data_IF_274686898109
#
_entry.id   IF_274686898109
#
_cell.length_a   1.000
_cell.length_b   1.000
_cell.length_c   1.000
_cell.angle_alpha   90.00
_cell.angle_beta   90.00
_cell.angle_gamma   90.00
#
_symmetry.space_group_name_H-M   'P 1'
#
loop_
_entity.id
_entity.type
_entity.pdbx_description
1 polymer ?
#
# COMPACT_ATOMS: atom_id res chain seq x y z
N UNK A 1 12.64 -20.25 33.73
CA UNK A 1 13.10 -20.78 32.44
C UNK A 1 12.08 -20.19 31.36
N UNK A 2 11.81 -19.73 30.65
CA UNK A 2 11.17 -19.85 29.19
C UNK A 2 11.39 -20.55 27.87
N UNK A 3 10.58 -21.85 27.95
CA UNK A 3 10.75 -22.60 26.60
C UNK A 3 10.50 -21.73 25.26
N UNK A 4 10.95 -21.10 25.20
CA UNK A 4 11.11 -20.37 23.42
C UNK A 4 10.97 -21.91 22.91
N UNK A 5 9.57 -21.73 22.84
CA UNK A 5 9.78 -23.05 21.15
C UNK A 5 10.31 -22.44 19.85
N UNK A 6 11.29 -22.80 19.63
CA UNK A 6 11.62 -22.77 18.03
C UNK A 6 10.54 -23.77 17.12
N UNK A 7 9.12 -22.60 17.12
CA UNK A 7 8.72 -22.91 16.12
C UNK A 7 9.42 -22.96 14.75
N UNK A 8 9.45 -24.43 14.14
CA UNK A 8 9.94 -25.09 12.92
C UNK A 8 8.86 -24.21 12.28
N UNK A 9 9.27 -23.06 11.20
CA UNK A 9 8.81 -22.37 10.32
C UNK A 9 8.51 -23.63 8.96
N UNK A 10 7.57 -24.14 9.29
CA UNK A 10 6.33 -25.18 8.19
C UNK A 10 5.66 -24.39 7.85
N UNK A 11 6.48 -23.62 6.57
CA UNK A 11 5.76 -23.31 5.16
C UNK A 11 4.27 -24.10 5.28
N UNK A 12 3.36 -23.08 4.53
CA UNK A 12 1.52 -23.33 4.07
C UNK A 12 1.16 -23.32 5.60
N UNK A 13 0.14 -21.98 5.53
CA UNK A 13 -0.93 -22.05 6.43
C UNK A 13 -2.05 -22.30 5.48
N UNK A 14 -2.93 -23.15 5.66
CA UNK A 14 -3.76 -24.09 4.82
C UNK A 14 -5.06 -22.56 4.60
N UNK A 15 -5.84 -22.76 3.83
CA UNK A 15 -6.74 -22.32 2.83
C UNK A 15 -8.10 -22.19 4.06
N UNK A 16 -8.13 -21.53 5.08
CA UNK A 16 -9.63 -20.88 6.12
C UNK A 16 -9.46 -19.91 5.37
N UNK A 17 -10.97 -19.21 5.85
CA UNK A 17 -11.81 -17.95 5.05
C UNK A 17 -10.99 -16.69 5.52
N UNK A 18 -10.43 -16.92 6.46
CA UNK A 18 -9.28 -16.14 7.40
C UNK A 18 -8.32 -15.48 6.48
N UNK A 19 -7.94 -16.55 5.55
CA UNK A 19 -6.93 -15.72 4.73
C UNK A 19 -7.61 -14.56 3.63
N UNK A 20 -8.86 -14.20 3.45
CA UNK A 20 -9.56 -13.00 2.93
C UNK A 20 -9.37 -11.78 3.70
N UNK A 21 -9.78 -11.86 4.63
CA UNK A 21 -9.89 -10.55 6.07
C UNK A 21 -8.58 -10.35 6.28
N UNK A 22 -7.96 -9.72 5.52
CA UNK A 22 -6.36 -9.81 5.98
C UNK A 22 -5.96 -7.94 5.56
N UNK A 23 -5.40 -7.28 6.59
CA UNK A 23 -4.54 -5.93 6.51
C UNK A 23 -4.54 -5.93 4.82
N UNK A 24 -3.68 -7.02 3.99
CA UNK A 24 -3.29 -6.94 2.58
C UNK A 24 -4.44 -7.01 1.82
N UNK A 25 -5.30 -8.02 1.84
CA UNK A 25 -6.43 -7.75 0.82
C UNK A 25 -7.17 -6.48 1.59
N UNK A 26 -7.32 -6.05 2.47
CA UNK A 26 -7.59 -4.57 3.04
C UNK A 26 -6.81 -3.64 1.56
N UNK A 27 -5.60 -3.64 2.07
CA UNK A 27 -4.54 -2.94 0.97
C UNK A 27 -5.50 -2.61 -0.29
N UNK A 28 -5.29 -3.93 -1.13
CA UNK A 28 -5.83 -4.30 -2.53
C UNK A 28 -7.23 -3.45 -2.43
N UNK A 29 -8.26 -4.02 -1.38
CA UNK A 29 -9.62 -3.00 -1.70
C UNK A 29 -9.48 -1.41 -1.58
N UNK A 30 -8.66 -1.14 -0.62
CA UNK A 30 -8.19 0.51 -0.50
C UNK A 30 -7.96 1.19 -1.84
N UNK A 31 -7.03 0.44 -2.54
CA UNK A 31 -6.43 0.60 -3.94
C UNK A 31 -7.61 0.49 -5.02
N UNK A 32 -7.91 -0.32 -5.46
CA UNK A 32 -9.32 -0.55 -5.66
C UNK A 32 -10.41 0.80 -5.97
N UNK A 33 -10.88 0.37 -4.54
CA UNK A 33 -11.79 1.79 -4.74
C UNK A 33 -11.68 2.79 -4.75
N UNK A 34 -10.22 3.32 -4.37
CA UNK A 34 -9.68 4.97 -4.25
C UNK A 34 -9.18 4.95 -5.69
N UNK A 35 -8.77 4.44 -6.58
CA UNK A 35 -9.03 4.12 -7.55
C UNK A 35 -10.36 4.31 -8.66
N UNK A 36 -11.31 3.81 -8.64
CA UNK A 36 -12.85 3.85 -9.00
C UNK A 36 -13.42 5.07 -7.79
N UNK A 37 -13.11 6.00 -7.05
CA UNK A 37 -13.49 7.22 -6.67
C UNK A 37 -13.03 8.42 -7.24
N UNK A 38 -11.73 8.24 -7.76
CA UNK A 38 -10.90 9.48 -8.36
C UNK A 38 -11.31 9.53 -10.15
N UNK A 39 -11.24 7.96 -10.49
CA UNK A 39 -12.03 8.10 -11.93
C UNK A 39 -13.33 8.67 -12.19
N UNK A 40 -13.86 8.28 -10.96
CA UNK A 40 -15.54 8.94 -11.03
C UNK A 40 -15.83 10.08 -10.21
N UNK A 41 -16.25 10.26 -9.07
CA UNK A 41 -16.83 11.13 -8.27
C UNK A 41 -15.81 12.04 -8.00
N UNK A 42 -14.64 11.81 -7.84
CA UNK A 42 -13.77 12.83 -7.50
C UNK A 42 -12.78 13.32 -9.08
N UNK A 43 -13.53 12.79 -10.14
CA UNK A 43 -12.72 13.19 -11.37
C UNK A 43 -12.59 14.62 -11.83
N UNK A 44 -14.01 15.34 -11.40
CA UNK A 44 -14.10 16.79 -11.46
C UNK A 44 -12.96 17.41 -11.08
N UNK A 45 -12.79 17.32 -9.82
CA UNK A 45 -11.14 17.88 -9.35
C UNK A 45 -10.28 17.95 -9.77
N UNK A 46 -9.62 16.73 -10.62
CA UNK A 46 -8.90 16.62 -11.43
C UNK A 46 -9.13 17.65 -12.54
N UNK A 47 -9.94 17.99 -13.45
CA UNK A 47 -9.97 18.44 -14.70
C UNK A 47 -10.16 19.58 -14.15
N UNK A 48 -10.18 20.51 -13.10
CA UNK A 48 -10.27 22.00 -12.76
C UNK A 48 -8.91 22.03 -12.27
N UNK A 49 -8.42 21.36 -11.81
CA UNK A 49 -6.62 21.57 -11.14
C UNK A 49 -5.78 20.03 -11.44
N UNK A 50 -5.37 19.70 -12.59
CA UNK A 50 -4.67 18.50 -12.77
C UNK A 50 -3.57 17.92 -12.03
N UNK A 51 -3.10 18.79 -10.96
CA UNK A 51 -1.99 18.62 -10.08
C UNK A 51 -2.46 17.69 -9.11
N UNK A 52 -4.55 17.59 -8.70
CA UNK A 52 -4.43 16.30 -7.97
C UNK A 52 -4.88 14.99 -8.71
N UNK A 53 -3.42 14.91 -9.93
CA UNK A 53 -4.09 13.53 -10.83
C UNK A 53 -2.43 12.49 -9.93
N UNK A 54 -2.03 12.65 -9.08
CA UNK A 54 -0.98 11.76 -8.19
C UNK A 54 -2.20 10.77 -7.33
N UNK A 55 -3.05 11.51 -7.89
CA UNK A 55 -4.20 10.44 -6.24
C UNK A 55 -4.73 9.23 -7.67
N UNK A 56 -3.62 9.27 -8.80
CA UNK A 56 -4.55 7.99 -9.60
C UNK A 56 -2.93 7.31 -9.33
N UNK A 57 -1.98 7.86 -8.75
CA UNK A 57 -0.39 6.46 -8.51
C UNK A 57 -0.77 5.84 -7.38
N UNK A 58 -1.10 6.59 -6.13
CA UNK A 58 -1.56 6.20 -5.09
C UNK A 58 -2.27 5.00 -4.78
N UNK A 59 -3.29 4.77 -5.45
CA UNK A 59 -4.37 3.19 -5.50
C UNK A 59 -3.47 2.28 -6.20
N UNK A 60 -3.12 3.00 -7.38
CA UNK A 60 -1.81 1.93 -8.31
C UNK A 60 -0.93 1.39 -7.49
N UNK A 61 -0.02 1.59 -6.55
CA UNK A 61 0.74 1.49 -5.67
C UNK A 61 0.46 0.38 -4.29
N UNK A 62 -0.94 1.04 -4.07
CA UNK A 62 -1.66 0.38 -3.01
C UNK A 62 -2.03 -1.31 -3.75
N UNK A 63 -2.52 -1.44 -4.63
CA UNK A 63 -2.78 -2.71 -5.38
C UNK A 63 -1.54 -3.71 -5.64
N UNK A 64 -0.29 -2.59 -6.24
CA UNK A 64 0.82 -3.42 -6.63
C UNK A 64 1.10 -3.94 -5.33
N UNK A 65 1.09 -3.46 -4.53
CA UNK A 65 1.90 -3.82 -3.29
C UNK A 65 0.75 -5.06 -2.67
N UNK A 66 -0.29 -4.86 -2.21
CA UNK A 66 -1.11 -5.48 -1.92
C UNK A 66 -1.53 -6.92 -2.56
N UNK A 67 -1.94 -7.05 -3.98
CA UNK A 67 -1.09 -8.21 -4.82
C UNK A 67 -0.03 -9.36 -4.88
N UNK A 68 1.30 -8.36 -4.57
CA UNK A 68 2.66 -8.94 -3.99
C UNK A 68 2.36 -9.60 -3.07
N UNK A 69 2.16 -9.47 -1.85
CA UNK A 69 1.86 -10.02 -0.51
C UNK A 69 1.02 -11.37 -1.21
N UNK A 70 0.17 -11.12 -2.02
CA UNK A 70 -0.66 -12.66 -2.23
C UNK A 70 0.29 -13.89 -3.01
N UNK A 71 1.06 -12.95 -3.91
CA UNK A 71 1.58 -13.80 -4.97
C UNK A 71 3.13 -14.54 -4.39
N UNK A 72 3.24 -14.04 -3.16
CA UNK A 72 4.60 -14.89 -2.15
C UNK A 72 5.83 -15.16 -2.86
N UNK A 73 5.81 -14.73 -4.36
CA UNK A 73 7.26 -14.57 -5.15
C UNK A 73 8.09 -13.21 -4.92
N UNK A 74 9.52 -13.48 -4.79
CA UNK A 74 10.46 -12.84 -4.36
C UNK A 74 10.51 -11.08 -5.21
N UNK A 75 10.30 -11.60 -6.96
CA UNK A 75 10.80 -11.17 -7.59
C UNK A 75 9.21 -9.69 -7.75
N UNK A 76 8.09 -10.38 -7.51
CA UNK A 76 6.56 -9.69 -7.31
C UNK A 76 6.97 -8.52 -5.73
N UNK A 77 7.75 -9.21 -4.90
CA UNK A 77 7.84 -8.78 -3.82
C UNK A 77 8.69 -6.92 -3.78
N UNK A 78 10.37 -7.39 -4.51
CA UNK A 78 10.90 -7.15 -5.46
C UNK A 78 10.12 -5.60 -6.02
N UNK A 79 9.25 -6.10 -6.94
CA UNK A 79 8.83 -4.80 -7.21
C UNK A 79 8.13 -4.09 -6.65
N UNK A 80 7.34 -5.01 -5.95
CA UNK A 80 6.07 -3.74 -4.89
C UNK A 80 7.17 -2.90 -3.78
N UNK A 81 8.40 -3.02 -3.69
CA UNK A 81 8.93 -2.75 -2.70
C UNK A 81 9.41 -1.49 -3.80
N UNK A 82 9.89 -1.21 -5.01
CA UNK A 82 10.42 -0.55 -6.36
C UNK A 82 8.87 0.79 -6.18
N UNK A 83 7.75 -0.05 -5.68
CA UNK A 83 6.56 1.00 -6.33
C UNK A 83 6.04 1.50 -4.60
N UNK A 84 6.49 1.22 -3.88
CA UNK A 84 6.10 1.81 -2.72
C UNK A 84 7.29 3.07 -2.38
N UNK A 85 7.89 2.99 -2.85
CA UNK A 85 9.59 3.85 -2.59
C UNK A 85 9.30 4.95 -4.12
N UNK A 86 9.05 4.64 -4.93
CA UNK A 86 9.11 5.46 -5.93
C UNK A 86 8.05 6.28 -5.91
N UNK A 87 6.89 5.99 -4.99
CA UNK A 87 5.81 7.25 -5.29
C UNK A 87 6.46 8.46 -4.41
N UNK A 88 7.41 8.52 -3.67
CA UNK A 88 7.66 9.57 -2.45
C UNK A 88 8.21 10.30 -3.52
N UNK A 89 8.86 10.74 -4.26
CA UNK A 89 9.33 11.53 -5.75
C UNK A 89 8.05 11.91 -6.16
N UNK A 90 6.86 11.83 -6.36
CA UNK A 90 5.56 12.18 -6.63
C UNK A 90 5.29 12.86 -6.07
N UNK A 91 5.37 12.77 -4.60
CA UNK A 91 4.89 13.40 -3.29
C UNK A 91 5.73 14.80 -2.83
N UNK A 92 6.94 14.23 -3.24
CA UNK A 92 7.53 15.59 -3.36
C UNK A 92 7.97 16.05 -4.27
N UNK A 93 7.14 16.46 -5.15
CA UNK A 93 6.72 17.04 -6.96
C UNK A 93 8.27 17.38 -7.43
N UNK A 94 9.00 16.45 -7.43
CA UNK A 94 10.21 16.03 -8.14
C UNK A 94 9.63 15.63 -9.76
N UNK A 95 8.22 15.22 -9.84
CA UNK A 95 7.92 14.59 -11.25
C UNK A 95 6.21 15.02 -11.29
N UNK A 96 5.77 15.31 -12.32
CA UNK A 96 4.52 15.83 -12.72
C UNK A 96 3.53 14.77 -12.57
N UNK A 97 2.47 14.44 -12.10
CA UNK A 97 1.53 13.40 -11.80
C UNK A 97 1.07 12.62 -12.81
N UNK A 98 1.57 12.32 -14.30
CA UNK A 98 1.30 11.70 -15.31
C UNK A 98 2.42 10.84 -15.29
N UNK A 99 3.41 11.61 -14.69
CA UNK A 99 5.05 10.83 -14.53
C UNK A 99 4.55 9.66 -13.84
N UNK A 100 4.25 10.18 -12.55
CA UNK A 100 3.84 9.27 -11.13
C UNK A 100 3.13 8.28 -11.92
N UNK A 101 1.86 8.57 -12.91
CA UNK A 101 0.85 7.79 -12.38
C UNK A 101 1.53 6.66 -13.55
N UNK A 102 2.18 7.11 -14.64
CA UNK A 102 2.68 6.17 -15.43
C UNK A 102 3.66 5.16 -14.92
N UNK A 103 4.78 5.33 -13.95
CA UNK A 103 5.25 4.30 -13.22
C UNK A 103 4.63 3.74 -12.16
N UNK A 104 3.37 3.70 -11.63
CA UNK A 104 2.59 3.07 -11.17
C UNK A 104 2.33 2.38 -11.90
N UNK A 105 1.78 2.33 -13.25
CA UNK A 105 0.99 1.41 -13.61
C UNK A 105 1.79 0.62 -14.50
N UNK A 106 3.20 0.97 -15.00
CA UNK A 106 4.20 0.18 -15.59
C UNK A 106 4.70 -0.96 -14.33
N UNK A 107 4.81 -0.46 -13.03
CA UNK A 107 5.31 -1.55 -11.98
C UNK A 107 4.19 -2.52 -11.64
N UNK A 108 2.35 -1.77 -11.88
CA UNK A 108 1.60 -2.51 -11.80
C UNK A 108 1.61 -3.79 -12.90
N UNK A 109 1.75 -3.49 -14.02
CA UNK A 109 2.04 -4.61 -14.91
C UNK A 109 2.88 -5.29 -14.93
N UNK A 110 4.65 -4.87 -14.29
CA UNK A 110 5.43 -5.63 -14.16
C UNK A 110 4.75 -6.85 -13.33
N UNK A 111 4.41 -6.36 -12.25
CA UNK A 111 4.19 -7.65 -10.87
C UNK A 111 3.48 -8.83 -11.72
N UNK A 112 2.16 -8.13 -12.44
CA UNK A 112 1.40 -9.07 -12.96
C UNK A 112 1.83 -10.27 -14.42
N UNK A 113 2.62 -9.53 -14.82
CA UNK A 113 4.03 -10.17 -15.88
C UNK A 113 4.77 -11.38 -15.12
N UNK A 114 5.48 -11.03 -14.26
CA UNK A 114 6.07 -11.87 -13.20
C UNK A 114 5.59 -13.01 -12.57
N UNK A 115 4.12 -12.59 -11.87
CA UNK A 115 3.75 -13.20 -11.28
C UNK A 115 3.00 -14.42 -12.80
N UNK A 116 2.44 -14.22 -14.04
CA UNK A 116 2.11 -14.77 -14.59
C UNK A 116 3.09 -15.99 -15.60
N UNK A 117 4.48 -15.25 -15.45
CA UNK A 117 5.66 -16.08 -15.88
C UNK A 117 5.89 -17.22 -14.65
N UNK A 118 6.18 -16.76 -13.41
CA UNK A 118 6.05 -17.80 -12.69
C UNK A 118 5.08 -18.43 -11.78
N UNK A 119 3.84 -18.22 -11.74
CA UNK A 119 2.88 -18.92 -11.41
C UNK A 119 2.44 -20.64 -11.82
N UNK A 120 3.49 -20.78 -13.09
CA UNK A 120 3.15 -22.38 -13.86
C UNK A 120 5.05 -23.18 -13.24
N UNK A 121 6.01 -22.16 -12.82
CA UNK A 121 7.32 -22.74 -12.72
C UNK A 121 7.35 -23.47 -10.92
N UNK A 122 8.38 -24.76 -11.12
CA UNK A 122 8.66 -25.14 -10.47
C UNK A 122 9.38 -23.97 -9.19
N UNK A 123 10.01 -23.39 -9.73
CA UNK A 123 11.05 -22.14 -9.60
C UNK A 123 10.98 -21.00 -9.79
N UNK A 124 11.00 -20.20 -8.44
CA UNK A 124 11.10 -18.69 -8.90
C UNK A 124 12.19 -18.25 -9.54
N UNK A 125 12.14 -16.81 -10.50
CA UNK A 125 12.51 -16.47 -11.35
C UNK A 125 14.06 -15.96 -10.27
N UNK A 126 14.51 -15.17 -9.69
CA UNK A 126 15.18 -15.22 -8.28
C UNK A 126 15.62 -17.04 -7.40
N UNK A 127 16.45 -17.10 -7.70
CA UNK A 127 17.39 -18.23 -6.48
C UNK A 127 18.14 -17.90 -5.88
N UNK A 128 18.52 -17.11 -5.27
CA UNK A 128 19.44 -16.61 -4.42
C UNK A 128 19.31 -17.63 -3.07
N UNK A 129 20.74 -17.78 -2.79
CA UNK A 129 20.61 -19.18 -1.86
C UNK A 129 19.83 -19.03 -0.65
N UNK A 130 19.92 -20.00 -0.31
CA UNK A 130 18.90 -20.42 1.10
C UNK A 130 18.71 -19.42 2.25
N UNK A 131 19.66 -18.99 2.95
CA UNK A 131 19.88 -17.92 3.82
C UNK A 131 19.17 -16.58 3.58
N UNK A 132 19.33 -15.91 2.17
CA UNK A 132 19.30 -15.04 1.49
C UNK A 132 17.85 -15.07 1.20
N UNK A 133 17.51 -16.33 0.76
CA UNK A 133 15.86 -16.79 0.05
C UNK A 133 14.86 -16.35 1.22
N UNK A 134 15.29 -16.94 2.71
CA UNK A 134 14.62 -17.09 3.22
C UNK A 134 14.69 -15.29 3.93
N UNK A 135 15.50 -14.25 4.36
CA UNK A 135 15.72 -13.29 4.47
C UNK A 135 14.84 -12.63 3.65
N UNK A 136 14.63 -12.84 2.21
CA UNK A 136 13.56 -11.70 1.00
C UNK A 136 12.84 -12.08 1.72
N UNK A 137 11.76 -13.57 1.84
CA UNK A 137 10.48 -14.11 1.85
C UNK A 137 9.93 -12.68 3.28
N UNK A 138 11.23 -12.81 4.14
CA UNK A 138 10.82 -12.20 5.41
C UNK A 138 10.59 -11.28 5.49
N UNK A 139 11.50 -10.00 4.66
CA UNK A 139 11.42 -8.67 4.83
C UNK A 139 11.13 -7.94 3.85
N UNK A 140 10.87 -8.23 2.49
CA UNK A 140 10.68 -7.53 1.21
C UNK A 140 9.63 -6.37 1.42
N UNK A 141 8.33 -7.48 2.03
CA UNK A 141 7.14 -6.92 2.35
C UNK A 141 7.12 -5.93 3.50
N UNK A 142 7.58 -6.37 4.45
CA UNK A 142 7.89 -5.30 5.21
C UNK A 142 8.60 -3.87 5.15
N UNK A 143 9.65 -3.91 4.32
CA UNK A 143 10.29 -2.67 3.66
C UNK A 143 9.32 -1.86 2.47
N UNK A 144 8.46 -2.62 1.81
CA UNK A 144 6.88 -1.93 1.24
C UNK A 144 6.33 -1.07 2.08
N UNK A 145 5.69 -1.96 2.76
CA UNK A 145 5.03 -0.96 3.99
C UNK A 145 5.58 -0.01 4.74
N UNK A 146 6.60 -0.02 4.61
CA UNK A 146 7.38 0.83 5.35
C UNK A 146 7.73 2.18 4.36
N UNK A 147 8.00 1.75 3.10
CA UNK A 147 7.72 2.72 2.15
C UNK A 147 6.03 3.15 1.34
N UNK A 148 5.10 2.44 2.27
CA UNK A 148 3.59 3.36 2.28
C UNK A 148 3.81 4.31 3.08
N UNK A 149 4.47 3.83 4.52
CA UNK A 149 4.37 4.46 5.34
C UNK A 149 5.05 5.73 4.80
N UNK A 150 5.81 6.38 3.92
CA UNK A 150 6.30 7.84 3.57
C UNK A 150 4.96 8.17 2.95
N UNK A 151 4.20 8.05 2.63
CA UNK A 151 3.03 8.68 1.78
C UNK A 151 2.37 9.52 2.88
N UNK A 152 1.93 9.27 4.40
CA UNK A 152 1.69 10.36 5.04
C UNK A 152 2.81 10.73 5.65
N UNK A 153 3.97 10.29 6.28
CA UNK A 153 4.80 11.19 6.48
C UNK A 153 5.17 11.95 5.76
N UNK A 154 5.37 12.45 4.37
CA UNK A 154 5.85 13.18 3.81
C UNK A 154 4.75 14.26 3.61
N UNK A 155 3.42 14.04 3.48
CA UNK A 155 2.01 14.77 3.67
C UNK A 155 2.30 15.60 4.98
N UNK A 156 2.50 14.60 6.39
CA UNK A 156 2.51 15.63 7.68
C UNK A 156 3.97 16.39 8.12
N UNK A 157 5.14 15.82 7.81
CA UNK A 157 6.50 16.24 8.40
C UNK A 157 6.82 17.49 7.14
N UNK A 158 6.54 17.33 5.80
CA UNK A 158 7.12 17.60 4.73
C UNK A 158 6.20 18.69 4.09
N UNK A 159 5.06 18.68 3.57
CA UNK A 159 4.27 19.07 2.78
C UNK A 159 3.49 20.11 3.91
N UNK A 160 2.93 19.51 4.55
CA UNK A 160 1.47 20.31 5.57
C UNK A 160 2.19 21.83 6.05
N UNK A 161 3.22 21.76 6.38
CA UNK A 161 3.65 23.10 6.56
C UNK A 161 4.36 24.20 5.13
N UNK A 162 4.81 23.79 4.52
CA UNK A 162 5.36 24.08 3.59
C UNK A 162 5.12 23.88 1.89
N UNK A 163 3.48 23.79 2.15
CA UNK A 163 2.41 23.39 0.85
C UNK A 163 3.17 24.14 -0.55
N UNK A 164 3.26 25.28 -0.91
CA UNK A 164 3.57 25.96 -1.94
C UNK A 164 5.42 25.62 -2.64
N UNK A 165 5.91 25.18 -1.37
CA UNK A 165 7.61 25.09 -2.32
C UNK A 165 6.94 23.52 -3.60
N UNK A 166 5.92 22.89 -3.39
CA UNK A 166 5.70 22.07 -4.05
C UNK A 166 4.36 22.60 -5.30
N UNK A 167 3.86 23.53 -5.53
CA UNK A 167 2.78 24.00 -5.92
C UNK A 167 2.77 24.20 -7.37
N UNK A 168 4.00 23.50 -8.29
CA UNK A 168 3.81 23.17 -9.66
C UNK A 168 3.52 22.12 -9.59
N UNK A 169 3.75 20.87 -9.28
CA UNK A 169 2.85 19.85 -9.36
C UNK A 169 2.20 19.03 -8.48
N UNK A 170 1.47 19.58 -7.11
CA UNK A 170 1.21 19.20 -6.29
C UNK A 170 -0.11 20.62 -5.43
N UNK A 171 -1.35 19.83 -5.54
CA UNK A 171 -2.24 20.94 -5.02
C UNK A 171 -1.76 21.23 -3.03
N UNK A 172 -2.52 22.39 -3.00
CA UNK A 172 -2.78 22.61 -1.49
C UNK A 172 -3.98 21.31 -1.08
N UNK A 173 -3.36 20.53 -0.15
CA UNK A 173 -4.25 19.33 0.36
C UNK A 173 -4.52 19.26 1.85
N UNK A 174 -4.79 20.77 2.40
CA UNK A 174 -5.09 21.34 3.92
C UNK A 174 -6.57 20.66 4.08
N UNK A 175 -7.50 20.04 3.51
CA UNK A 175 -8.59 19.10 3.96
C UNK A 175 -8.50 18.05 5.04
N UNK A 176 -9.84 18.37 5.71
CA UNK A 176 -10.01 17.45 6.81
C UNK A 176 -9.99 16.24 6.36
N UNK A 177 -10.18 15.69 4.99
CA UNK A 177 -10.44 14.31 4.39
C UNK A 177 -9.19 13.93 4.18
N UNK A 178 -8.23 13.98 3.44
CA UNK A 178 -6.99 13.92 3.12
C UNK A 178 -6.29 13.67 4.52
N UNK A 179 -6.63 14.83 5.55
CA UNK A 179 -5.83 14.79 6.68
C UNK A 179 -5.77 13.15 7.57
N UNK A 180 -7.33 13.09 7.87
CA UNK A 180 -7.76 12.28 8.32
C UNK A 180 -7.06 10.45 7.33
N UNK A 181 -7.06 10.70 6.24
CA UNK A 181 -7.15 9.52 5.49
C UNK A 181 -5.14 9.22 5.70
N UNK A 182 -4.19 10.32 5.73
CA UNK A 182 -3.18 9.86 5.97
C UNK A 182 -2.64 9.35 7.57
N UNK A 183 -3.23 10.22 8.53
CA UNK A 183 -3.23 9.56 9.84
C UNK A 183 -3.72 8.21 9.90
N UNK A 184 -4.73 7.79 8.99
CA UNK A 184 -5.53 6.36 9.44
C UNK A 184 -4.29 5.53 8.79
N UNK A 185 -3.68 5.69 7.60
CA UNK A 185 -2.77 5.25 6.70
C UNK A 185 -1.43 4.84 7.58
N UNK A 186 -0.70 5.14 8.45
CA UNK A 186 0.23 5.64 9.96
C UNK A 186 -0.50 4.21 10.19
N UNK A 187 -1.86 4.42 11.16
CA UNK A 187 -2.39 2.70 11.54
C UNK A 187 -1.98 1.83 10.77
N UNK A 188 -2.88 1.58 9.92
CA UNK A 188 -2.78 0.81 8.65
C UNK A 188 -0.99 -0.11 8.21
N UNK A 189 -0.63 0.71 8.13
CA UNK A 189 1.11 0.33 7.88
C UNK A 189 1.34 -0.60 8.81
N UNK A 190 1.30 0.05 10.11
CA UNK A 190 1.68 -0.97 11.24
C UNK A 190 0.68 -1.90 11.47
N UNK A 191 -0.57 -2.16 11.30
CA UNK A 191 -1.53 -3.37 11.68
C UNK A 191 -0.77 -4.12 10.28
N UNK A 192 -0.83 -4.00 9.03
CA UNK A 192 -0.15 -4.94 8.06
C UNK A 192 1.28 -5.22 8.49
N UNK A 193 2.47 -4.70 8.95
CA UNK A 193 3.58 -4.68 9.43
C UNK A 193 3.25 -5.58 10.54
N UNK A 194 2.36 -5.70 11.51
CA UNK A 194 2.46 -6.80 12.95
C UNK A 194 1.77 -7.58 12.66
N UNK A 195 0.42 -8.07 11.43
CA UNK A 195 0.15 -8.97 10.68
C UNK A 195 1.07 -10.41 10.45
N UNK A 196 2.05 -9.59 10.05
CA UNK A 196 3.40 -10.59 8.97
C UNK A 196 4.30 -11.47 10.34
N UNK A 197 3.90 -11.09 11.46
CA UNK A 197 4.88 -11.44 12.53
C UNK A 197 3.74 -11.76 13.91
N UNK A 198 2.63 -11.62 13.48
CA UNK A 198 1.81 -11.56 14.92
C UNK A 198 0.04 -11.47 13.85
N UNK A 199 -0.53 -12.55 14.19
CA UNK A 199 -2.10 -12.72 13.70
C UNK A 199 -3.04 -12.65 14.59
N UNK A 200 -2.83 -12.91 16.06
CA UNK A 200 -3.64 -12.54 17.06
C UNK A 200 -2.88 -11.85 18.02
N UNK A 201 -3.36 -10.94 19.00
CA UNK A 201 -2.50 -10.37 20.61
C UNK A 201 -3.76 -10.71 21.44
N UNK A 202 -4.16 -11.43 22.59
CA UNK A 202 -5.01 -11.37 23.69
C UNK A 202 -6.18 -11.98 23.02
N UNK A 203 -6.98 -10.92 23.06
CA UNK A 203 -8.56 -11.05 22.02
C UNK A 203 -8.22 -10.81 20.53
N UNK A 204 -7.53 -9.93 20.24
CA UNK A 204 -7.47 -8.89 18.84
C UNK A 204 -7.09 -9.54 17.99
N UNK A 205 -7.72 -9.68 17.09
CA UNK A 205 -7.27 -10.56 15.52
C UNK A 205 -6.41 -9.61 14.63
N UNK A 206 -5.49 -9.58 14.94
CA UNK A 206 -4.52 -8.52 13.68
C UNK A 206 -5.13 -8.17 12.65
N UNK A 207 -5.27 -9.56 11.92
CA UNK A 207 -5.75 -9.94 10.29
C UNK A 207 -6.93 -9.33 10.15
N UNK A 208 -8.23 -9.36 11.04
CA UNK A 208 -9.53 -8.64 10.60
C UNK A 208 -9.69 -7.31 10.81
N UNK A 209 -8.66 -7.14 11.99
CA UNK A 209 -9.09 -5.45 12.49
C UNK A 209 -8.10 -4.77 11.00
N UNK A 210 -6.92 -4.92 10.75
CA UNK A 210 -6.12 -4.49 9.68
C UNK A 210 -7.22 -4.30 8.09
N UNK A 211 -8.15 -5.05 8.32
CA UNK A 211 -8.61 -5.36 6.92
C UNK A 211 -10.08 -4.21 7.08
N UNK A 212 -10.40 -4.40 8.39
CA UNK A 212 -11.68 -3.60 8.45
C UNK A 212 -11.33 -2.19 8.36
N UNK A 213 -9.82 -1.86 8.92
CA UNK A 213 -9.40 -0.34 8.78
C UNK A 213 -9.17 -0.17 7.94
N UNK A 214 -8.43 -0.84 6.90
CA UNK A 214 -8.57 -0.43 5.15
C UNK A 214 -10.20 0.32 4.71
N UNK A 215 -11.19 -0.58 5.05
CA UNK A 215 -12.35 -0.35 4.16
C UNK A 215 -13.02 0.69 5.36
N UNK A 216 -12.59 0.94 6.27
CA UNK A 216 -12.92 2.67 7.26
C UNK A 216 -12.45 3.73 6.57
N UNK A 217 -11.10 3.24 5.85
CA UNK A 217 -10.08 4.33 5.41
C UNK A 217 -10.72 5.22 4.01
N UNK A 218 -11.50 3.90 3.36
CA UNK A 218 -12.90 4.17 2.44
C UNK A 218 -14.03 5.10 2.92
N UNK A 219 -14.71 4.45 3.81
CA UNK A 219 -15.67 5.28 4.35
C UNK A 219 -15.94 6.24 4.86
N UNK A 220 -14.82 6.99 6.24
CA UNK A 220 -14.50 8.22 6.69
C UNK A 220 -13.96 9.19 5.78
N UNK A 221 -13.17 9.54 5.04
CA UNK A 221 -12.99 9.94 4.05
C UNK A 221 -14.17 10.51 3.10
N UNK A 222 -14.97 9.62 2.46
CA UNK A 222 -16.16 10.28 1.69
C UNK A 222 -17.17 10.06 2.80
N UNK A 223 -17.37 9.93 3.79
CA UNK A 223 -18.31 11.00 4.44
C UNK A 223 -17.75 12.13 4.89
N UNK A 224 -16.79 12.56 4.99
CA UNK A 224 -16.33 13.68 5.65
C UNK A 224 -15.99 14.37 4.38
N UNK A 225 -16.19 14.15 2.87
CA UNK A 225 -16.25 14.84 1.99
C UNK A 225 -17.56 15.62 2.30
N UNK A 226 -18.51 14.67 2.00
CA UNK A 226 -20.08 15.27 1.81
C UNK A 226 -20.64 15.86 2.71
N UNK A 227 -20.18 16.14 4.00
CA UNK A 227 -20.28 17.04 5.16
C UNK A 227 -19.23 18.36 5.19
N UNK A 228 -18.70 18.50 3.91
CA UNK A 228 -17.83 19.69 3.65
C UNK A 228 -18.63 20.45 2.36
N UNK A 229 -18.64 20.06 1.38
CA UNK A 229 -19.23 20.15 0.33
C UNK A 229 -21.20 20.71 0.21
N UNK A 230 -21.74 20.40 1.13
CA UNK A 230 -23.29 21.06 1.61
C UNK A 230 -23.07 22.26 2.29
#
# INVERSE_FOLDING_TARGET
>A
MVKISLLTMKGSLPFSKDKVMTAHTGIVVLGVLWLVFWLGPAFSTFLVDPRWGHNFALPLTFITVGISYHFRMISCQLAALIAAFLIVPGLLAFWPWYIASLIAVTLLIVVLILYGIERGRETELLQPNPRLKSWLKLHLMTFAYIGLAHIPLTFFLVRWSNFESFADYLPMEHSVPITIFNAMLIILVVLAIMERFVTKVGRFEVTKVGFVWSILMIIIPLLTVNFIFE
#
